data_IF_969298230718
#
_entry.id   IF_969298230718
#
_cell.length_a   1.000
_cell.length_b   1.000
_cell.length_c   1.000
_cell.angle_alpha   90.00
_cell.angle_beta   90.00
_cell.angle_gamma   90.00
#
_symmetry.space_group_name_H-M   'P 1'
#
loop_
_entity.id
_entity.type
_entity.pdbx_description
1 polymer ?
#
# COMPACT_ATOMS: atom_id res chain seq x y z
N UNK A 1 20.35 -6.69 30.07
CA UNK A 1 20.12 -7.89 28.92
C UNK A 1 19.66 -7.04 27.94
N UNK A 2 20.40 -6.29 26.54
CA UNK A 2 19.18 -5.81 25.51
C UNK A 2 18.41 -7.32 25.14
N UNK A 3 17.49 -6.90 24.74
CA UNK A 3 16.33 -7.93 23.98
C UNK A 3 16.60 -8.63 22.65
N UNK A 4 17.34 -9.35 22.73
CA UNK A 4 17.60 -10.02 21.13
C UNK A 4 16.46 -9.34 19.83
N UNK A 5 17.46 -8.88 19.38
CA UNK A 5 16.64 -8.06 17.60
C UNK A 5 15.99 -8.72 17.65
N UNK A 6 14.83 -8.25 17.36
CA UNK A 6 13.24 -8.87 17.16
C UNK A 6 13.41 -9.38 15.45
N UNK A 7 13.46 -10.40 14.83
CA UNK A 7 13.71 -10.68 13.41
C UNK A 7 12.48 -10.01 12.54
N UNK A 8 12.78 -8.74 11.88
CA UNK A 8 11.86 -8.63 11.18
C UNK A 8 11.19 -8.81 9.73
N UNK A 9 10.09 -9.00 9.83
CA UNK A 9 9.43 -9.55 8.71
C UNK A 9 8.96 -8.60 7.76
N UNK A 10 8.76 -8.90 6.59
CA UNK A 10 8.46 -7.78 5.43
C UNK A 10 7.05 -8.40 4.75
N UNK A 11 5.87 -7.85 5.05
CA UNK A 11 4.71 -7.56 4.54
C UNK A 11 4.70 -6.76 3.56
N UNK A 12 3.74 -7.22 2.78
CA UNK A 12 3.22 -6.67 1.05
C UNK A 12 1.78 -6.87 0.90
N UNK A 13 1.24 -5.45 0.67
CA UNK A 13 -0.14 -5.74 0.25
C UNK A 13 -0.33 -5.06 -1.22
N UNK A 14 -0.93 -5.64 -1.80
CA UNK A 14 -0.92 -5.15 -2.84
C UNK A 14 -1.66 -6.01 -4.02
N UNK A 15 -1.86 -5.70 -5.19
CA UNK A 15 -2.40 -6.28 -6.26
C UNK A 15 -1.72 -7.63 -6.64
N UNK A 16 -2.85 -8.60 -7.50
CA UNK A 16 -2.41 -9.71 -7.86
C UNK A 16 -1.23 -9.79 -8.54
N UNK A 17 -0.55 -8.87 -9.36
CA UNK A 17 0.49 -8.76 -10.37
C UNK A 17 1.97 -8.48 -9.46
N UNK A 18 1.52 -8.36 -8.27
CA UNK A 18 2.50 -8.15 -6.87
C UNK A 18 3.70 -9.29 -6.32
N UNK A 19 2.35 -10.68 -6.46
CA UNK A 19 3.22 -11.53 -5.59
C UNK A 19 4.00 -12.75 -6.26
N UNK A 20 4.24 -12.62 -7.53
CA UNK A 20 5.05 -13.34 -8.36
C UNK A 20 6.71 -13.05 -8.35
N UNK A 21 7.19 -12.53 -6.82
CA UNK A 21 8.46 -12.17 -7.11
C UNK A 21 9.40 -13.30 -6.79
N UNK A 22 10.25 -13.14 -8.62
CA UNK A 22 11.57 -13.97 -8.72
C UNK A 22 12.25 -13.69 -7.61
N UNK A 23 12.75 -15.18 -7.19
CA UNK A 23 13.28 -15.72 -6.09
C UNK A 23 13.11 -15.53 -4.46
N UNK A 24 11.50 -15.93 -4.47
CA UNK A 24 10.54 -16.04 -3.50
C UNK A 24 10.84 -17.60 -3.65
N UNK A 25 11.81 -18.02 -1.93
CA UNK A 25 11.61 -19.23 -2.12
C UNK A 25 10.59 -19.89 -0.54
N UNK A 26 10.31 -21.13 -0.44
CA UNK A 26 9.77 -21.86 0.26
C UNK A 26 8.08 -21.04 0.82
N UNK A 27 7.73 -21.15 -0.76
CA UNK A 27 6.34 -20.01 -0.84
C UNK A 27 4.76 -21.77 0.10
N UNK A 28 4.35 -20.97 0.55
CA UNK A 28 3.00 -21.04 0.87
C UNK A 28 1.83 -20.32 1.33
N UNK A 29 0.62 -20.88 0.08
CA UNK A 29 -0.66 -20.03 0.61
C UNK A 29 -0.96 -20.64 2.52
N UNK A 30 -1.63 -20.22 3.23
CA UNK A 30 -2.17 -20.22 4.50
C UNK A 30 -3.07 -19.39 5.13
N UNK A 31 -4.43 -19.96 5.28
CA UNK A 31 -5.17 -19.19 6.26
C UNK A 31 -5.08 -18.36 7.04
N UNK A 32 -4.89 -17.24 8.12
CA UNK A 32 -4.88 -16.64 9.38
C UNK A 32 -6.27 -16.01 9.48
N UNK A 33 -6.48 -16.58 10.88
CA UNK A 33 -7.59 -16.28 11.90
C UNK A 33 -7.39 -14.64 12.12
N UNK A 34 -8.01 -14.33 12.07
CA UNK A 34 -8.38 -12.74 12.54
C UNK A 34 -10.03 -12.69 13.44
N UNK A 35 -9.95 -12.35 14.66
CA UNK A 35 -11.17 -12.09 14.94
C UNK A 35 -12.07 -10.90 14.73
N UNK A 36 -11.68 -10.15 13.62
CA UNK A 36 -12.11 -8.81 12.59
C UNK A 36 -12.57 -9.41 11.52
N UNK A 37 -12.94 -10.78 11.29
CA UNK A 37 -13.60 -11.74 10.23
C UNK A 37 -11.91 -12.30 9.03
N UNK A 38 -12.65 -12.73 8.06
CA UNK A 38 -11.99 -13.21 7.27
C UNK A 38 -10.96 -11.93 6.27
N UNK A 39 -9.62 -12.08 6.52
CA UNK A 39 -8.82 -11.50 5.24
C UNK A 39 -9.09 -11.52 4.24
N UNK A 40 -8.89 -10.68 3.14
CA UNK A 40 -9.17 -10.67 1.02
C UNK A 40 -8.82 -12.20 0.67
N UNK A 41 -8.10 -12.43 1.40
CA UNK A 41 -7.10 -14.57 0.89
C UNK A 41 -6.21 -14.41 2.15
N UNK A 42 -5.95 -15.91 2.08
CA UNK A 42 -4.80 -16.28 2.18
C UNK A 42 -3.71 -15.66 2.23
N UNK A 43 -2.69 -15.66 3.22
CA UNK A 43 -1.46 -15.20 3.16
C UNK A 43 -0.73 -15.89 2.43
N UNK A 44 0.29 -15.56 1.58
CA UNK A 44 1.41 -16.15 0.93
C UNK A 44 2.88 -15.69 1.61
N UNK A 45 3.28 -16.84 2.29
CA UNK A 45 4.67 -16.64 3.10
C UNK A 45 5.56 -17.59 2.25
N UNK A 46 6.58 -16.67 2.36
CA UNK A 46 7.66 -17.05 1.91
C UNK A 46 9.50 -16.76 2.28
N UNK A 47 10.48 -16.40 1.60
CA UNK A 47 11.30 -16.07 1.87
C UNK A 47 12.48 -15.87 0.91
N UNK A 48 12.98 -14.54 0.75
CA UNK A 48 13.71 -13.70 -0.15
C UNK A 48 15.26 -13.61 0.36
N UNK A 49 16.34 -14.98 -0.08
CA UNK A 49 17.15 -15.05 0.90
C UNK A 49 17.02 -15.23 2.17
N UNK A 50 17.56 -14.34 3.22
CA UNK A 50 17.50 -14.85 4.37
C UNK A 50 16.24 -13.79 4.80
N UNK A 51 15.27 -13.11 3.75
CA UNK A 51 14.45 -12.06 4.80
C UNK A 51 12.92 -12.83 4.34
N UNK A 52 12.06 -13.15 5.80
CA UNK A 52 10.98 -13.62 5.87
C UNK A 52 9.99 -12.50 4.67
N UNK A 53 9.03 -13.13 4.31
CA UNK A 53 8.17 -12.03 3.30
C UNK A 53 6.55 -13.10 3.58
N UNK A 54 5.78 -11.84 3.68
CA UNK A 54 4.23 -12.36 4.11
C UNK A 54 3.58 -11.44 2.99
N UNK A 55 2.47 -12.29 2.08
CA UNK A 55 2.04 -11.50 1.00
C UNK A 55 0.68 -11.51 1.23
N UNK A 56 -0.13 -9.99 1.22
CA UNK A 56 -1.33 -10.35 1.09
C UNK A 56 -2.62 -9.48 0.10
N UNK A 57 -3.26 -10.08 -1.51
CA UNK A 57 -3.27 -9.75 -2.19
C UNK A 57 -4.87 -8.88 -1.82
N UNK A 58 -4.78 -7.56 -1.80
CA UNK A 58 -5.65 -6.00 -1.01
C UNK A 58 -6.89 -6.95 -1.58
N UNK A 59 -7.37 -7.23 -2.81
CA UNK A 59 -8.39 -7.40 -3.26
C UNK A 59 -9.17 -9.38 -3.56
N UNK A 60 -8.04 -10.20 -2.78
CA UNK A 60 -8.31 -11.41 -3.32
C UNK A 60 -7.66 -11.97 -4.54
N UNK A 61 -7.28 -13.05 -4.81
CA UNK A 61 -6.31 -13.57 -5.85
C UNK A 61 -7.83 -13.16 -6.85
N UNK A 62 -7.75 -13.22 -7.78
CA UNK A 62 -8.53 -12.91 -8.95
C UNK A 62 -9.18 -11.42 -9.33
N UNK A 63 -8.99 -10.72 -7.82
CA UNK A 63 -9.44 -9.19 -7.94
C UNK A 63 -10.97 -8.70 -7.34
N UNK A 64 -11.97 -10.07 -6.94
CA UNK A 64 -13.35 -9.89 -6.67
C UNK A 64 -14.12 -9.09 -5.56
N UNK A 65 -12.63 -8.31 -4.59
CA UNK A 65 -13.39 -7.81 -3.24
C UNK A 65 -13.45 -6.04 -4.27
N UNK A 66 -14.05 -5.36 -4.15
CA UNK A 66 -13.97 -4.41 -4.31
C UNK A 66 -13.56 -3.18 -3.29
N UNK A 67 -12.79 -1.79 -3.18
CA UNK A 67 -12.55 -1.41 -2.35
C UNK A 67 -12.95 -0.75 -1.38
N UNK A 68 -14.57 -0.78 -0.87
CA UNK A 68 -15.38 -0.42 -0.09
C UNK A 68 -15.69 -1.70 0.71
N UNK A 69 -15.57 -2.67 0.67
CA UNK A 69 -15.69 -4.16 0.88
C UNK A 69 -14.43 -4.86 1.24
N UNK A 70 -13.35 -4.01 1.42
CA UNK A 70 -12.43 -4.59 2.07
C UNK A 70 -12.02 -4.89 3.16
N UNK A 71 -12.14 -5.88 3.79
CA UNK A 71 -12.03 -6.04 5.24
C UNK A 71 -10.55 -5.46 5.93
N UNK A 72 -10.02 -4.36 5.65
CA UNK A 72 -8.89 -3.99 6.46
C UNK A 72 -8.85 -4.39 7.53
N UNK A 73 -9.35 -4.59 8.67
CA UNK A 73 -8.93 -4.84 10.10
C UNK A 73 -8.60 -6.50 9.94
N UNK A 74 -9.42 -6.71 8.85
CA UNK A 74 -8.70 -8.72 9.42
C UNK A 74 -7.51 -8.40 8.28
N UNK A 75 -7.18 -7.92 7.28
CA UNK A 75 -6.00 -8.07 6.49
C UNK A 75 -4.78 -7.54 7.40
N UNK A 76 -5.36 -5.79 8.06
CA UNK A 76 -3.65 -5.86 9.29
C UNK A 76 -4.04 -6.90 10.26
N UNK A 77 -4.77 -6.75 11.18
CA UNK A 77 -4.51 -8.16 12.40
C UNK A 77 -4.07 -9.45 11.59
N UNK A 78 -4.56 -10.08 10.46
CA UNK A 78 -3.55 -11.34 9.60
C UNK A 78 -2.19 -11.01 9.94
N UNK A 79 -1.89 -9.94 9.32
CA UNK A 79 -0.56 -9.40 9.12
C UNK A 79 0.32 -9.59 10.20
N UNK A 80 -0.41 -8.81 11.48
CA UNK A 80 0.53 -8.65 13.04
C UNK A 80 0.71 -10.24 13.41
N UNK A 81 -0.41 -10.86 13.32
CA UNK A 81 -0.42 -12.43 13.50
C UNK A 81 0.58 -13.39 12.66
N UNK A 82 0.43 -12.99 11.79
CA UNK A 82 1.66 -13.48 10.71
C UNK A 82 2.98 -13.10 11.06
N UNK A 83 3.64 -12.54 12.01
CA UNK A 83 4.54 -11.49 12.64
C UNK A 83 5.12 -10.92 11.90
N UNK A 84 4.26 -9.97 10.84
CA UNK A 84 4.74 -9.02 10.11
C UNK A 84 5.27 -8.23 10.89
N UNK A 85 5.94 -6.92 10.75
CA UNK A 85 6.77 -6.01 11.38
C UNK A 85 6.80 -4.83 10.70
N UNK A 86 6.85 -4.72 8.87
CA UNK A 86 7.52 -3.81 8.37
C UNK A 86 5.99 -3.80 6.89
N UNK A 87 5.61 -3.34 6.83
CA UNK A 87 3.85 -3.11 5.28
C UNK A 87 5.00 -2.20 4.23
N UNK A 88 5.19 -2.62 3.15
CA UNK A 88 5.21 -2.20 2.14
C UNK A 88 3.80 -1.68 1.59
N UNK A 89 3.07 -0.85 1.15
CA UNK A 89 1.52 -1.35 0.79
C UNK A 89 1.91 -0.84 -0.87
N UNK A 90 1.35 -1.46 -2.06
CA UNK A 90 1.64 -0.95 -3.42
C UNK A 90 0.20 -0.68 -3.92
N UNK A 91 -0.09 0.12 -4.67
CA UNK A 91 -1.28 0.18 -5.33
C UNK A 91 -1.36 1.54 -6.72
N UNK A 92 -2.01 0.95 -7.50
CA UNK A 92 -2.37 2.09 -8.42
C UNK A 92 -3.42 3.64 -8.31
N UNK A 93 -3.14 4.57 -8.70
CA UNK A 93 -3.36 5.44 -8.43
C UNK A 93 -3.42 6.40 -9.74
N UNK A 94 -4.44 7.54 -9.79
CA UNK A 94 -4.46 8.70 -10.83
C UNK A 94 -3.61 9.63 -9.87
N UNK A 95 -3.15 10.67 -10.68
CA UNK A 95 -2.70 11.61 -10.30
C UNK A 95 -3.11 12.83 -10.58
N UNK A 96 -3.33 13.59 -9.55
CA UNK A 96 -3.58 15.02 -9.80
C UNK A 96 -2.93 16.12 -9.78
N UNK A 97 -1.45 15.97 -10.68
CA UNK A 97 -0.44 16.62 -10.43
C UNK A 97 0.33 16.51 -11.90
N UNK A 98 0.67 17.82 -12.87
CA UNK A 98 1.25 17.78 -14.63
C UNK A 98 2.21 17.00 -14.33
N UNK A 99 3.62 16.77 -12.85
CA UNK A 99 4.66 16.23 -12.83
C UNK A 99 4.95 15.16 -12.55
N UNK A 100 3.44 14.53 -12.45
CA UNK A 100 3.58 13.36 -11.85
C UNK A 100 2.70 12.06 -13.30
N UNK A 101 3.32 12.29 -14.24
CA UNK A 101 2.83 11.32 -15.23
C UNK A 101 2.28 9.48 -15.08
N UNK A 102 1.80 8.94 -15.62
CA UNK A 102 1.66 7.83 -15.61
C UNK A 102 2.53 6.60 -15.85
N UNK A 103 3.00 5.82 -14.76
CA UNK A 103 4.45 5.18 -14.68
C UNK A 103 5.25 6.12 -13.03
N UNK A 104 5.14 7.22 -13.18
CA UNK A 104 5.93 7.79 -11.55
C UNK A 104 5.47 6.93 -10.41
N UNK A 105 6.24 6.62 -9.81
CA UNK A 105 6.20 6.01 -8.25
C UNK A 105 6.17 7.55 -7.39
N UNK A 106 5.21 7.18 -6.39
CA UNK A 106 4.84 8.40 -5.74
C UNK A 106 5.31 7.73 -3.94
N UNK A 107 6.12 7.50 -3.14
CA UNK A 107 6.14 7.60 -2.18
C UNK A 107 5.91 8.36 -0.69
N UNK A 108 4.32 8.01 -0.77
CA UNK A 108 3.12 8.81 0.13
C UNK A 108 3.78 9.11 1.81
N UNK A 109 3.22 10.29 2.33
CA UNK A 109 3.82 10.81 3.30
C UNK A 109 2.35 11.23 3.81
N UNK A 110 1.87 11.31 3.32
CA UNK A 110 0.07 12.24 4.15
C UNK A 110 -1.04 11.67 3.24
N UNK A 111 -1.88 11.75 4.37
CA UNK A 111 -3.10 11.36 3.77
C UNK A 111 -4.36 12.05 4.00
N UNK A 112 -5.35 12.30 3.15
CA UNK A 112 -6.83 12.75 3.49
C UNK A 112 -7.66 11.70 2.90
N UNK A 113 -8.25 11.27 4.11
CA UNK A 113 -9.45 10.56 4.28
C UNK A 113 -11.01 11.32 4.00
N UNK A 114 -11.01 10.59 2.73
CA UNK A 114 -12.93 10.47 2.02
C UNK A 114 -13.86 9.63 2.05
N UNK A 115 -13.18 8.34 2.57
CA UNK A 115 -13.81 7.48 2.78
C UNK A 115 -14.70 7.37 3.80
N UNK A 116 -16.28 7.33 4.01
CA UNK A 116 -17.20 7.03 4.74
C UNK A 116 -17.65 5.56 5.77
N UNK A 117 -18.01 4.52 4.77
CA UNK A 117 -18.31 3.44 4.80
C UNK A 117 -17.44 2.30 5.79
N UNK A 118 -16.24 2.47 5.75
CA UNK A 118 -15.21 1.58 6.24
C UNK A 118 -15.06 1.37 8.04
N UNK A 119 -15.02 0.43 8.42
CA UNK A 119 -14.12 0.20 9.76
C UNK A 119 -12.67 0.81 9.55
N UNK A 120 -12.39 1.70 10.82
CA UNK A 120 -11.52 2.45 10.51
C UNK A 120 -10.51 2.44 12.09
N UNK A 121 -10.54 1.41 13.16
CA UNK A 121 -9.93 1.41 14.38
C UNK A 121 -10.27 -0.25 14.47
N UNK A 122 -9.80 -0.84 15.65
CA UNK A 122 -9.75 -2.15 16.16
C UNK A 122 -10.44 -1.73 17.10
N UNK A 123 -10.58 -0.74 18.26
CA UNK A 123 -11.05 -0.25 19.29
C UNK A 123 -12.10 0.54 18.60
N UNK A 124 -13.40 0.21 20.29
CA UNK A 124 -14.78 0.21 20.32
C UNK A 124 -15.31 0.63 22.08
N UNK A 125 -16.30 0.51 22.08
CA UNK A 125 -17.25 0.63 23.17
C UNK A 125 -16.42 0.01 24.22
N UNK A 126 -15.84 0.52 25.13
CA UNK A 126 -15.06 0.07 26.16
C UNK A 126 -13.45 0.22 26.01
N UNK A 127 -12.96 0.51 25.27
CA UNK A 127 -11.85 0.51 24.93
C UNK A 127 -11.46 1.87 23.82
N UNK A 128 -11.19 2.86 24.49
CA UNK A 128 -11.15 4.34 23.69
C UNK A 128 -9.53 4.49 23.29
N UNK A 129 -9.14 4.63 22.00
CA UNK A 129 -7.94 4.82 21.85
C UNK A 129 -7.87 5.73 20.55
N UNK A 130 -6.62 6.85 20.86
CA UNK A 130 -6.62 7.96 20.05
C UNK A 130 -5.10 7.71 19.56
N UNK A 131 -4.75 7.35 18.13
CA UNK A 131 -3.11 7.36 18.08
C UNK A 131 -2.90 8.49 17.01
N UNK A 132 -1.82 9.21 17.02
CA UNK A 132 -1.71 10.44 15.89
C UNK A 132 -1.27 9.53 14.57
N UNK A 133 -1.79 10.31 13.64
CA UNK A 133 -1.79 10.14 12.51
C UNK A 133 -1.24 11.15 11.80
N UNK A 134 -0.45 12.47 12.75
CA UNK A 134 0.37 13.39 12.40
C UNK A 134 1.21 13.58 11.15
N UNK A 135 2.73 12.16 11.49
CA UNK A 135 3.01 11.75 10.51
C UNK A 135 2.99 10.05 10.32
N UNK A 136 1.58 9.52 9.11
CA UNK A 136 0.88 8.20 8.99
C UNK A 136 2.47 7.44 8.38
N UNK A 137 3.40 7.36 8.20
CA UNK A 137 4.02 6.66 7.17
C UNK A 137 5.37 6.65 8.26
N UNK A 138 6.38 4.87 7.86
CA UNK A 138 7.10 4.82 8.65
C UNK A 138 8.67 5.72 7.31
N UNK A 139 9.24 6.42 7.91
CA UNK A 139 10.28 7.58 7.27
C UNK A 139 11.75 6.39 7.02
N UNK A 140 11.76 5.14 7.90
CA UNK A 140 12.88 4.53 7.33
C UNK A 140 12.25 3.45 6.26
N UNK A 141 11.12 2.99 6.34
CA UNK A 141 10.61 2.24 5.05
C UNK A 141 11.03 3.32 3.79
N UNK A 142 10.39 4.41 4.15
CA UNK A 142 10.49 5.32 2.76
C UNK A 142 11.59 5.34 2.33
N UNK A 143 12.69 6.02 3.29
CA UNK A 143 14.03 6.11 2.19
C UNK A 143 14.47 4.79 1.93
N UNK A 144 14.41 3.20 2.75
CA UNK A 144 14.65 2.54 1.92
C UNK A 144 14.25 2.20 0.49
N UNK A 145 12.68 2.13 0.36
CA UNK A 145 12.06 2.21 -1.06
C UNK A 145 12.82 3.34 -1.30
N UNK A 146 12.75 4.52 -1.77
CA UNK A 146 13.93 5.45 -2.46
C UNK A 146 14.91 5.15 -3.06
N UNK A 147 15.50 4.77 -1.95
CA UNK A 147 16.95 4.41 -2.36
C UNK A 147 16.91 2.84 -3.54
N UNK A 148 16.15 2.28 -3.53
CA UNK A 148 16.02 1.52 -4.02
C UNK A 148 15.26 1.91 -5.62
N UNK A 149 14.15 2.57 -5.41
CA UNK A 149 13.80 3.49 -6.93
C UNK A 149 14.91 4.05 -7.49
N UNK A 150 15.50 4.58 -6.71
CA UNK A 150 16.78 5.56 -7.62
C UNK A 150 17.30 4.36 -8.33
N UNK A 151 18.15 3.93 -7.98
CA UNK A 151 19.18 3.08 -8.28
C UNK A 151 18.29 2.00 -9.46
N UNK A 152 17.44 1.50 -9.10
CA UNK A 152 16.52 0.49 -10.46
C UNK A 152 16.09 2.25 -11.72
N UNK A 153 16.29 3.44 -11.42
CA UNK A 153 16.30 4.68 -12.21
C UNK A 153 14.79 4.48 -12.64
N UNK A 154 13.99 3.93 -12.02
CA UNK A 154 12.30 5.01 -11.66
C UNK A 154 11.84 5.32 -11.12
N UNK A 155 11.21 6.39 -12.03
CA UNK A 155 10.67 7.61 -11.84
C UNK A 155 9.85 7.98 -10.61
N UNK A 156 10.33 8.57 -9.80
CA UNK A 156 9.38 8.53 -8.38
C UNK A 156 9.62 9.89 -7.60
N UNK A 157 8.68 10.66 -7.08
CA UNK A 157 8.42 11.25 -5.83
C UNK A 157 8.58 10.90 -4.91
N UNK A 158 9.36 11.59 -3.97
CA UNK A 158 9.50 11.93 -2.28
C UNK A 158 8.71 12.22 -1.53
N UNK A 159 7.64 11.63 -0.76
CA UNK A 159 6.20 12.79 -0.67
C UNK A 159 5.60 12.64 -1.11
N UNK A 160 3.77 13.25 -1.05
CA UNK A 160 2.89 13.42 -1.24
C UNK A 160 1.65 12.85 -0.74
N UNK A 161 0.95 13.74 -0.85
CA UNK A 161 -0.94 14.08 0.03
C UNK A 161 -1.69 13.18 -1.31
N UNK A 162 -1.98 11.73 -0.31
CA UNK A 162 -2.73 10.44 -1.20
C UNK A 162 -4.40 10.62 -0.65
N UNK A 163 -5.37 11.49 -1.68
CA UNK A 163 -6.94 11.56 -0.95
C UNK A 163 -6.97 9.71 -1.57
N UNK A 164 -8.30 9.66 -0.38
CA UNK A 164 -8.58 8.00 -0.17
C UNK A 164 -10.14 8.74 -0.77
N UNK A 165 -10.66 7.63 -1.69
CA UNK A 165 -11.83 8.20 -2.18
C UNK A 165 -12.72 7.14 -2.07
N UNK A 166 -14.05 6.76 -1.76
CA UNK A 166 -14.44 5.71 -1.48
C UNK A 166 -15.17 4.56 -2.23
N UNK A 167 -15.16 4.94 -3.59
CA UNK A 167 -15.16 4.14 -4.76
C UNK A 167 -16.92 3.46 -4.76
N UNK A 168 -17.37 2.48 -5.78
CA UNK A 168 -16.30 2.15 -6.88
C UNK A 168 -16.34 3.04 -8.07
N UNK A 169 -17.09 3.97 -8.22
CA UNK A 169 -17.17 5.04 -9.17
C UNK A 169 -15.80 6.00 -8.68
N UNK A 170 -15.29 5.83 -10.16
CA UNK A 170 -13.91 7.53 -10.32
C UNK A 170 -14.57 8.48 -10.21
N UNK A 171 -13.97 9.42 -9.92
CA UNK A 171 -14.09 10.90 -9.21
C UNK A 171 -15.16 11.24 -10.50
N UNK A 172 -15.83 12.38 -10.24
CA UNK A 172 -16.24 13.53 -11.46
C UNK A 172 -15.05 14.82 -12.09
N UNK A 173 -15.14 15.28 -12.93
CA UNK A 173 -14.17 16.26 -12.86
C UNK A 173 -13.67 17.13 -12.02
N UNK A 174 -15.47 17.68 -11.73
CA UNK A 174 -15.47 18.64 -10.30
C UNK A 174 -14.87 17.98 -8.89
N UNK A 175 -14.83 16.97 -8.70
CA UNK A 175 -14.26 16.49 -7.85
C UNK A 175 -12.72 16.42 -8.20
N UNK A 176 -12.26 16.25 -9.12
CA UNK A 176 -10.51 16.47 -9.14
C UNK A 176 -9.96 17.51 -9.18
N UNK A 177 -10.62 18.30 -9.91
CA UNK A 177 -10.18 19.85 -9.60
C UNK A 177 -10.54 20.24 -8.34
N UNK A 178 -11.66 19.80 -7.23
CA UNK A 178 -11.45 20.07 -6.30
C UNK A 178 -10.39 19.52 -5.21
N UNK A 179 -10.47 18.19 -5.46
CA UNK A 179 -8.88 17.84 -5.03
C UNK A 179 -7.73 17.68 -5.04
N UNK A 180 -7.46 18.03 -6.65
CA UNK A 180 -6.64 19.45 -6.37
C UNK A 180 -6.21 20.65 -5.84
N UNK A 181 -7.25 21.06 -5.82
CA UNK A 181 -7.39 22.50 -5.29
C UNK A 181 -7.14 22.67 -3.80
N UNK A 182 -7.17 21.21 -2.99
CA UNK A 182 -6.50 21.19 -1.85
C UNK A 182 -5.02 20.55 -1.44
N UNK A 183 -4.96 20.64 -2.77
CA UNK A 183 -2.86 20.54 -2.79
C UNK A 183 -2.64 18.86 -2.75
N UNK A 184 -3.71 17.82 -2.83
CA UNK A 184 -3.52 16.61 -3.20
C UNK A 184 -2.58 16.07 -4.55
N UNK A 185 -1.79 15.33 -3.90
CA UNK A 185 -0.77 14.87 -5.18
C UNK A 185 -1.34 13.33 -5.90
N UNK A 186 -1.74 12.58 -5.73
CA UNK A 186 -2.22 11.28 -5.90
C UNK A 186 -3.73 11.24 -5.27
N UNK A 187 -4.71 10.20 -5.57
CA UNK A 187 -6.24 9.44 -5.69
C UNK A 187 -6.19 7.93 -5.83
N UNK A 188 -6.52 7.78 -4.49
CA UNK A 188 -6.91 5.88 -4.98
C UNK A 188 -8.19 5.82 -4.01
N UNK A 189 -8.37 4.25 -3.86
CA UNK A 189 -9.48 4.04 -3.14
C UNK A 189 -8.87 3.34 -1.92
N UNK A 190 -8.00 3.10 -1.61
CA UNK A 190 -7.00 1.90 -0.99
C UNK A 190 -6.32 2.31 0.39
N UNK A 191 -5.66 3.42 -0.26
CA UNK A 191 -4.81 4.19 1.44
C UNK A 191 -5.37 4.29 2.73
N UNK A 192 -6.86 4.20 2.73
CA UNK A 192 -7.25 4.38 4.09
C UNK A 192 -8.51 3.42 4.31
N UNK A 193 -8.79 2.57 5.28
CA UNK A 193 -7.99 2.94 6.09
C UNK A 193 -6.70 1.69 6.54
N UNK A 194 -6.56 1.33 5.67
CA UNK A 194 -5.55 0.77 5.94
C UNK A 194 -3.56 1.14 6.45
N UNK A 195 -3.61 2.65 6.21
CA UNK A 195 -2.47 3.30 6.79
C UNK A 195 -2.91 3.45 8.84
N UNK A 196 -4.06 3.98 8.89
CA UNK A 196 -4.80 3.69 10.30
C UNK A 196 -4.27 2.75 10.92
N UNK A 197 -4.63 1.57 10.81
CA UNK A 197 -4.61 0.98 11.04
C UNK A 197 -3.46 -0.13 11.10
N UNK A 198 -2.82 0.21 10.23
CA UNK A 198 -0.90 -0.25 10.46
C UNK A 198 -0.74 0.30 11.73
N UNK A 199 -0.83 1.83 11.82
CA UNK A 199 -0.15 1.78 13.05
C UNK A 199 -0.99 1.92 13.86
N UNK A 200 -2.11 1.67 14.32
CA UNK A 200 -2.89 1.40 15.45
C UNK A 200 -2.63 -0.27 15.94
N UNK A 201 -1.64 -0.86 14.70
CA UNK A 201 -1.31 -2.45 15.04
C UNK A 201 0.19 -2.19 15.33
N UNK A 202 0.76 -0.94 15.51
CA UNK A 202 2.42 -0.99 15.83
C UNK A 202 3.60 -1.86 14.50
N UNK A 203 2.34 -1.11 12.98
CA UNK A 203 3.44 -2.04 12.29
C UNK A 203 3.64 -0.91 11.65
N UNK A 204 5.27 -0.89 11.04
CA UNK A 204 6.52 0.21 10.52
C UNK A 204 5.35 -0.08 8.75
N UNK A 205 4.53 1.18 8.25
CA UNK A 205 3.93 1.13 7.32
C UNK A 205 4.71 2.27 6.15
N UNK A 206 4.32 1.80 4.75
CA UNK A 206 5.07 2.79 3.49
C UNK A 206 4.06 2.11 2.61
N UNK A 207 3.33 3.61 1.95
CA UNK A 207 2.63 3.47 0.52
C UNK A 207 3.20 3.84 -0.54
N UNK A 208 3.11 2.84 -1.68
CA UNK A 208 4.00 3.34 -2.80
C UNK A 208 2.60 3.33 -3.57
N UNK A 209 2.42 4.61 -4.15
CA UNK A 209 1.27 5.37 -5.50
C UNK A 209 1.62 4.69 -6.37
N UNK A 210 1.13 3.94 -7.42
CA UNK A 210 1.69 3.77 -8.86
C UNK A 210 1.32 4.88 -9.79
N UNK A 211 1.26 5.62 -10.14
CA UNK A 211 0.84 6.42 -10.91
C UNK A 211 -0.03 5.98 -12.15
N UNK A 212 -1.14 5.58 -12.85
CA UNK A 212 -1.88 4.57 -14.05
C UNK A 212 -2.26 5.78 -14.73
N UNK A 213 -2.81 7.26 -14.46
CA UNK A 213 -3.52 8.04 -15.18
C UNK A 213 -3.68 9.07 -14.15
N UNK A 214 -3.98 10.08 -15.18
CA UNK A 214 -4.27 11.66 -14.73
C UNK A 214 -5.95 11.77 -14.02
N UNK A 215 -6.29 10.95 -13.58
CA UNK A 215 -7.96 10.69 -12.84
C UNK A 215 -8.85 10.78 -14.17
N UNK A 216 -9.30 12.73 -14.21
CA UNK A 216 -10.45 12.98 -14.93
C UNK A 216 -10.32 14.10 -15.29
N UNK A 217 -9.16 15.35 -14.92
CA UNK A 217 -8.74 16.11 -15.19
C UNK A 217 -8.00 16.80 -16.65
N UNK A 218 -6.70 15.80 -17.00
CA UNK A 218 -5.80 16.07 -17.36
C UNK A 218 -6.41 16.51 -18.78
N UNK A 219 -6.46 17.85 -19.74
CA UNK A 219 -7.18 17.49 -21.05
C UNK A 219 -6.72 17.23 -22.29
N UNK A 220 -5.42 16.53 -22.54
CA UNK A 220 -4.81 15.88 -23.40
C UNK A 220 -5.15 14.21 -23.14
N UNK A 221 -5.56 14.22 -22.20
CA UNK A 221 -5.51 12.41 -21.60
C UNK A 221 -7.16 12.23 -21.55
N UNK A 222 -7.58 10.83 -22.18
CA UNK A 222 -8.76 10.90 -22.05
C UNK A 222 -8.58 10.30 -20.25
N UNK A 223 -10.36 10.45 -20.04
CA UNK A 223 -10.94 10.19 -18.77
C UNK A 223 -10.08 8.64 -18.18
N UNK A 224 -10.13 8.22 -16.98
CA UNK A 224 -9.64 6.78 -16.75
C UNK A 224 -10.77 5.57 -17.57
N UNK A 225 -10.03 4.72 -18.00
CA UNK A 225 -10.54 3.53 -17.88
C UNK A 225 -9.92 1.96 -17.34
N UNK A 226 -11.03 1.38 -16.74
CA UNK A 226 -10.05 -0.25 -16.26
C UNK A 226 -8.62 -0.78 -17.33
N UNK A 227 -9.06 -0.22 -18.52
CA UNK A 227 -8.17 -0.97 -19.67
C UNK A 227 -6.64 -0.61 -19.50
N UNK A 228 -6.89 1.29 -19.40
CA UNK A 228 -5.50 2.16 -19.07
C UNK A 228 -4.81 1.71 -18.24
N UNK A 229 -5.81 1.84 -16.94
CA UNK A 229 -4.94 1.19 -15.51
C UNK A 229 -4.60 0.13 -15.48
N UNK A 230 -5.23 -0.83 -16.00
CA UNK A 230 -5.00 -2.25 -16.65
C UNK A 230 -3.36 -2.35 -17.11
N UNK A 231 -3.72 -1.68 -18.02
CA UNK A 231 -1.86 -2.08 -18.93
C UNK A 231 -1.15 -1.23 -18.53
N UNK A 232 -1.15 0.32 -17.56
CA UNK A 232 0.19 0.52 -16.85
C UNK A 232 0.16 -0.20 -15.85
N UNK A 233 -0.69 -0.96 -15.26
CA UNK A 233 -0.34 -1.43 -14.02
C UNK A 233 0.45 -2.85 -14.49
N UNK A 234 0.43 -3.72 -15.19
CA UNK A 234 0.93 -4.28 -15.75
C UNK A 234 2.64 -4.13 -16.01
N UNK A 235 3.11 -2.73 -16.33
CA UNK A 235 3.84 -2.42 -16.79
C UNK A 235 4.65 -2.10 -15.23
N UNK A 236 3.58 -1.37 -14.46
CA UNK A 236 4.28 -1.01 -12.86
C UNK A 236 4.42 -2.51 -11.97
N UNK A 237 3.51 -3.12 -12.62
CA UNK A 237 4.06 -4.59 -11.81
C UNK A 237 5.55 -5.08 -11.72
N UNK A 238 5.96 -4.78 -12.97
CA UNK A 238 7.59 -5.46 -13.04
C UNK A 238 8.34 -4.82 -12.06
N UNK A 239 8.38 -3.57 -12.34
CA UNK A 239 9.17 -2.68 -11.40
C UNK A 239 8.61 -2.52 -9.62
N UNK A 240 7.25 -2.60 -9.14
CA UNK A 240 7.17 -3.07 -7.99
C UNK A 240 7.39 -4.10 -7.59
N UNK A 241 7.67 -5.88 -8.45
CA UNK A 241 8.23 -6.27 -7.49
C UNK A 241 9.94 -6.49 -7.79
N UNK A 242 10.38 -5.55 -8.79
CA UNK A 242 11.58 -5.62 -8.52
C UNK A 242 11.86 -4.55 -7.74
N UNK A 243 11.11 -3.97 -6.58
CA UNK A 243 11.11 -2.74 -5.88
C UNK A 243 11.07 -3.66 -4.38
N UNK A 244 10.49 -4.39 -4.47
CA UNK A 244 10.07 -5.23 -3.24
C UNK A 244 11.41 -6.66 -3.15
N UNK A 245 11.66 -6.70 -4.20
CA UNK A 245 12.78 -7.56 -3.92
C UNK A 245 14.39 -7.19 -3.62
N UNK A 246 14.35 -5.92 -3.90
CA UNK A 246 15.41 -5.10 -3.86
C UNK A 246 15.55 -5.09 -2.19
N UNK A 247 14.34 -4.04 -1.93
CA UNK A 247 13.97 -3.50 -0.53
C UNK A 247 13.98 -4.44 0.70
N UNK A 248 13.33 -5.72 -0.11
CA UNK A 248 13.43 -6.55 1.40
C UNK A 248 14.22 -7.12 2.64
N UNK A 249 15.65 -7.38 1.45
CA UNK A 249 16.51 -7.48 2.29
C UNK A 249 17.14 -5.98 2.83
N UNK A 250 17.34 -5.06 2.41
CA UNK A 250 17.66 -3.93 3.38
C UNK A 250 17.05 -3.80 4.37
N UNK A 251 15.35 -3.74 4.02
CA UNK A 251 14.32 -3.14 4.79
C UNK A 251 14.86 -4.83 6.60
N UNK A 252 15.00 -5.82 6.23
CA UNK A 252 15.37 -6.80 7.09
C UNK A 252 16.55 -6.16 8.04
N UNK A 253 17.60 -5.85 7.02
CA UNK A 253 18.91 -5.89 7.81
C UNK A 253 19.44 -4.60 8.29
N UNK A 254 18.55 -3.80 8.79
CA UNK A 254 18.57 -1.89 8.49
C UNK A 254 18.92 -2.15 10.32
N UNK A 255 18.92 -2.85 10.92
CA UNK A 255 18.71 -2.57 12.52
C UNK A 255 18.35 -1.84 13.26
N UNK A 256 17.62 -1.07 12.39
CA UNK A 256 17.52 1.02 13.12
C UNK A 256 15.55 0.42 13.87
N UNK A 257 15.45 1.08 14.99
CA UNK A 257 14.36 0.71 15.70
C UNK A 257 13.23 1.26 14.89
#
# INVERSE_FOLDING_TARGET
MTEPARERVVGVIGGSGVYDIQGLEDTRWAAVESPFGAPSDELLFGRLGGTRLVFLPRHGRGHPIPPGEINFRANIDAMKRAGVTDIVSVGAVGSLKEHLPPGTFVLVDQYIDRTFAREKTFFGTGLVVHVSMADPVCARLRDTLEGVLKRQGVSCQMGGTYLSMEGPQFSTLAESELYRSWGCDVIGMTGMPEAKLAREAEICYAGVAMVTDFDCWHPDHDAVTVDAVVATLLANADQGRALVKEAAPQIAGDGKP
#
